data_IF_621337322957
#
_entry.id   IF_621337322957
#
_cell.length_a   1.000
_cell.length_b   1.000
_cell.length_c   1.000
_cell.angle_alpha   90.00
_cell.angle_beta   90.00
_cell.angle_gamma   90.00
#
_symmetry.space_group_name_H-M   'P 1'
#
loop_
_entity.id
_entity.type
_entity.pdbx_description
1 polymer ?
#
# COMPACT_ATOMS: atom_id res chain seq x y z
N UNK A 1 0.04 -16.93 -30.81
CA UNK A 1 -0.88 -15.35 -30.42
C UNK A 1 -2.18 -15.77 -30.31
N UNK A 2 -2.77 -15.32 -29.37
CA UNK A 2 -3.96 -15.97 -28.86
C UNK A 2 -5.09 -14.38 -29.32
N UNK A 3 -5.79 -14.50 -29.92
CA UNK A 3 -6.71 -13.73 -30.69
C UNK A 3 -7.01 -12.99 -29.97
N UNK A 4 -7.24 -11.33 -30.02
CA UNK A 4 -7.61 -10.22 -29.14
C UNK A 4 -8.69 -10.36 -29.29
N UNK A 5 -9.97 -10.55 -28.60
CA UNK A 5 -11.52 -10.20 -28.95
C UNK A 5 -12.11 -8.61 -29.12
N UNK A 6 -12.12 -7.98 -30.44
CA UNK A 6 -12.35 -7.04 -30.41
C UNK A 6 -13.69 -5.92 -29.76
N UNK A 7 -14.06 -7.08 -28.80
CA UNK A 7 -15.10 -6.50 -27.75
C UNK A 7 -14.35 -5.87 -26.41
N UNK A 8 -13.13 -6.73 -26.42
CA UNK A 8 -12.71 -5.81 -25.08
C UNK A 8 -11.63 -4.46 -25.50
N UNK A 9 -11.41 -3.84 -26.80
CA UNK A 9 -11.23 -2.78 -26.98
C UNK A 9 -12.25 -1.76 -26.61
N UNK A 10 -11.84 -1.49 -25.07
CA UNK A 10 -13.27 -0.29 -24.44
C UNK A 10 -12.14 0.87 -25.24
N UNK A 11 -12.74 1.70 -26.04
CA UNK A 11 -12.51 3.01 -26.09
C UNK A 11 -12.75 3.72 -24.81
N UNK A 12 -11.70 3.67 -23.61
CA UNK A 12 -12.22 4.21 -22.31
C UNK A 12 -11.38 5.44 -22.10
N UNK A 13 -12.11 6.54 -22.04
CA UNK A 13 -11.75 7.47 -21.48
C UNK A 13 -12.42 7.35 -20.08
N UNK A 14 -12.34 6.63 -19.67
CA UNK A 14 -12.36 5.87 -18.09
C UNK A 14 -10.98 5.92 -17.66
N UNK A 15 -9.68 5.84 -18.38
CA UNK A 15 -8.07 5.75 -18.34
C UNK A 15 -7.82 6.98 -17.88
N UNK A 16 -9.00 8.13 -17.93
CA UNK A 16 -8.16 9.23 -18.00
C UNK A 16 -8.15 9.62 -16.37
N UNK A 17 -8.40 9.53 -15.49
CA UNK A 17 -8.09 9.48 -14.30
C UNK A 17 -7.37 8.77 -13.30
N UNK A 18 -6.39 8.58 -14.14
CA UNK A 18 -5.14 7.66 -13.13
C UNK A 18 -4.48 8.84 -12.68
N UNK A 19 -4.01 8.45 -10.99
CA UNK A 19 -3.69 9.74 -10.25
C UNK A 19 -2.57 9.64 -10.31
N UNK A 20 -1.76 10.55 -10.74
CA UNK A 20 -0.37 10.44 -11.12
C UNK A 20 0.93 10.99 -9.95
N UNK A 21 1.88 10.45 -9.76
CA UNK A 21 2.15 11.75 -8.70
C UNK A 21 3.11 12.52 -9.24
N UNK A 22 2.88 14.08 -8.45
CA UNK A 22 3.01 15.12 -8.38
C UNK A 22 4.34 15.79 -7.43
N UNK A 23 4.85 16.90 -7.62
CA UNK A 23 5.83 17.65 -6.58
C UNK A 23 4.89 17.99 -5.31
N UNK A 24 3.92 18.29 -5.90
CA UNK A 24 2.80 18.94 -4.99
C UNK A 24 2.33 18.26 -4.08
N UNK A 25 1.61 16.75 -4.66
CA UNK A 25 1.46 15.52 -3.95
C UNK A 25 2.39 14.71 -2.93
N UNK A 26 3.44 15.32 -3.45
CA UNK A 26 4.97 14.78 -2.88
C UNK A 26 4.73 15.74 -1.71
N UNK A 27 4.75 17.00 -1.61
CA UNK A 27 4.97 17.71 -0.55
C UNK A 27 3.67 17.58 0.28
N UNK A 28 2.46 17.57 0.03
CA UNK A 28 1.28 17.13 0.95
C UNK A 28 1.95 15.99 1.65
N UNK A 29 2.17 14.95 1.16
CA UNK A 29 2.66 13.42 1.82
C UNK A 29 3.53 13.93 2.88
N UNK A 30 4.73 14.62 2.60
CA UNK A 30 5.90 14.94 3.55
C UNK A 30 5.18 15.70 4.50
N UNK A 31 4.86 16.68 4.01
CA UNK A 31 4.28 17.59 5.47
C UNK A 31 3.06 17.49 6.13
N UNK A 32 2.03 16.48 5.98
CA UNK A 32 1.25 15.93 7.29
C UNK A 32 1.73 15.27 8.08
N UNK A 33 1.89 16.07 8.91
CA UNK A 33 1.65 15.48 10.47
C UNK A 33 1.19 14.51 11.00
N UNK A 34 0.05 14.01 10.80
CA UNK A 34 -0.79 13.01 10.94
C UNK A 34 -0.63 11.32 10.24
N UNK A 35 0.08 11.73 8.92
CA UNK A 35 0.74 10.49 8.92
C UNK A 35 1.80 9.68 9.59
N UNK A 36 1.63 7.91 9.77
CA UNK A 36 2.87 7.32 10.52
C UNK A 36 3.36 7.45 8.87
N UNK A 37 5.15 7.14 9.20
CA UNK A 37 5.75 6.86 8.15
C UNK A 37 5.92 6.10 6.75
N UNK A 38 5.43 4.87 7.69
CA UNK A 38 4.85 3.35 6.73
C UNK A 38 3.62 4.09 5.88
N UNK A 39 2.85 4.61 6.50
CA UNK A 39 1.59 5.30 5.37
C UNK A 39 1.76 6.27 4.60
N UNK A 40 2.85 7.57 4.49
CA UNK A 40 3.47 8.00 3.55
C UNK A 40 4.27 7.00 2.84
N UNK A 41 4.87 6.17 2.94
CA UNK A 41 5.81 5.26 1.79
C UNK A 41 4.34 4.20 0.97
N UNK A 42 3.66 4.25 2.03
CA UNK A 42 2.96 3.78 0.99
C UNK A 42 1.29 4.36 -0.43
N UNK A 43 1.22 5.60 0.34
CA UNK A 43 0.67 6.76 -0.19
C UNK A 43 1.34 7.11 -1.57
N UNK A 44 3.14 6.70 -1.08
CA UNK A 44 3.57 7.36 -2.34
C UNK A 44 3.51 6.23 -3.59
N UNK A 45 3.80 4.85 -2.81
CA UNK A 45 4.28 3.82 -3.59
C UNK A 45 2.31 3.50 -4.54
N UNK A 46 1.36 4.01 -3.58
CA UNK A 46 0.23 4.09 -4.97
C UNK A 46 0.38 4.93 -5.69
N UNK A 47 0.76 6.26 -5.39
CA UNK A 47 0.79 7.34 -6.61
C UNK A 47 1.59 7.17 -7.56
N UNK A 48 2.97 6.42 -7.10
CA UNK A 48 3.38 5.90 -8.19
C UNK A 48 3.60 4.48 -9.24
N UNK A 49 1.79 3.80 -8.60
CA UNK A 49 1.18 2.44 -9.84
C UNK A 49 1.74 1.57 -9.08
N UNK A 50 2.26 1.32 -7.78
CA UNK A 50 3.13 0.12 -7.44
C UNK A 50 1.57 -0.54 -6.84
N UNK A 51 0.68 0.01 -6.21
CA UNK A 51 -0.04 -0.89 -5.65
C UNK A 51 -1.56 0.14 -6.09
N UNK A 52 -2.90 -0.89 -5.88
CA UNK A 52 -3.92 -0.13 -6.34
C UNK A 52 -4.91 0.33 -5.30
N UNK A 53 -4.92 -0.62 -4.18
CA UNK A 53 -5.23 -0.20 -2.59
C UNK A 53 -3.99 0.04 -1.56
N UNK A 54 -4.32 0.79 -0.79
CA UNK A 54 -3.94 0.90 0.49
C UNK A 54 -4.15 1.48 1.61
N UNK A 55 -4.02 1.77 3.14
CA UNK A 55 -4.87 1.57 4.44
C UNK A 55 -4.14 3.49 4.85
N UNK A 56 -5.22 4.07 5.65
CA UNK A 56 -4.19 4.91 6.59
C UNK A 56 -5.17 5.10 7.60
N UNK A 57 -4.41 4.47 8.25
CA UNK A 57 -5.00 4.33 10.13
C UNK A 57 -5.88 5.59 10.49
N UNK A 58 -7.07 5.29 11.53
CA UNK A 58 -7.58 6.69 11.94
C UNK A 58 -6.99 6.42 13.36
N UNK A 59 -6.46 7.42 13.67
CA UNK A 59 -6.83 7.83 15.67
C UNK A 59 -8.16 8.85 15.29
N UNK A 60 -9.13 8.69 16.25
CA UNK A 60 -10.39 8.89 16.02
C UNK A 60 -10.34 10.71 16.04
N UNK A 61 -9.06 11.06 16.72
CA UNK A 61 -8.88 12.72 17.08
C UNK A 61 -8.36 13.38 15.24
N UNK A 62 -7.96 12.19 14.38
CA UNK A 62 -6.93 12.57 13.16
C UNK A 62 -7.98 12.14 12.04
N UNK A 63 -8.67 11.90 11.84
CA UNK A 63 -9.96 11.09 11.24
C UNK A 63 -10.90 12.21 9.98
N UNK A 64 -10.73 13.53 10.58
CA UNK A 64 -10.81 15.05 9.94
C UNK A 64 -9.53 15.52 8.65
N UNK A 65 -8.58 15.55 9.17
CA UNK A 65 -7.22 15.65 8.11
C UNK A 65 -7.14 14.42 7.58
N UNK A 66 -7.44 13.80 8.00
CA UNK A 66 -6.77 12.61 7.08
C UNK A 66 -7.68 12.47 5.26
N UNK A 67 -8.67 12.28 5.65
CA UNK A 67 -10.05 12.76 4.71
C UNK A 67 -9.66 14.32 3.81
N UNK A 68 -9.34 15.01 4.78
CA UNK A 68 -9.00 16.15 3.91
C UNK A 68 -7.84 16.29 3.09
N UNK A 69 -6.87 15.72 3.92
CA UNK A 69 -5.35 15.49 3.11
C UNK A 69 -6.10 14.52 1.67
N UNK A 70 -6.46 13.32 2.05
CA UNK A 70 -6.85 12.29 0.49
C UNK A 70 -7.76 12.96 -0.71
N UNK A 71 -8.84 13.91 -0.04
CA UNK A 71 -9.22 14.77 -1.07
C UNK A 71 -8.20 15.56 -1.99
N UNK A 72 -7.50 15.85 -0.96
CA UNK A 72 -6.19 17.31 -1.60
C UNK A 72 -5.44 16.56 -2.71
N UNK A 73 -5.07 14.83 -2.38
CA UNK A 73 -4.42 14.03 -3.09
C UNK A 73 -5.36 13.80 -4.00
N UNK A 74 -6.96 14.07 -4.25
CA UNK A 74 -7.48 13.27 -5.32
C UNK A 74 -7.39 11.65 -5.62
N UNK A 75 -7.48 11.38 -4.14
CA UNK A 75 -7.33 9.99 -4.09
C UNK A 75 -8.80 9.73 -3.35
N UNK A 76 -9.47 8.52 -4.12
CA UNK A 76 -10.78 8.08 -3.73
C UNK A 76 -10.41 6.95 -2.46
N UNK A 77 -10.84 7.30 -2.12
CA UNK A 77 -11.55 6.41 -0.04
C UNK A 77 -12.42 6.25 0.91
N UNK A 78 -12.60 5.09 1.28
CA UNK A 78 -13.69 4.67 2.19
C UNK A 78 -13.41 4.36 3.76
N UNK A 79 -14.03 5.02 4.60
CA UNK A 79 -13.57 4.12 6.07
C UNK A 79 -14.48 2.73 5.98
N UNK A 80 -13.40 1.96 7.51
CA UNK A 80 -14.16 0.59 7.28
C UNK A 80 -13.18 0.27 8.66
N UNK A 81 -13.70 -0.61 9.30
CA UNK A 81 -13.48 -1.02 10.90
C UNK A 81 -13.85 -2.88 11.06
N UNK A 82 -12.97 -2.89 12.05
CA UNK A 82 -13.39 -4.08 12.71
C UNK A 82 -13.44 -4.17 14.04
N UNK A 83 -14.00 -4.72 14.87
CA UNK A 83 -14.18 -5.38 16.22
C UNK A 83 -12.63 -6.10 17.02
N UNK A 84 -12.14 -6.30 17.16
CA UNK A 84 -11.21 -7.37 18.08
C UNK A 84 -12.06 -7.93 19.18
N UNK A 85 -11.51 -9.52 19.36
CA UNK A 85 -12.22 -9.84 20.29
C UNK A 85 -12.87 -9.62 21.75
N UNK A 86 -12.39 -8.51 22.15
CA UNK A 86 -12.01 -7.45 23.86
C UNK A 86 -12.74 -6.48 22.98
N UNK A 87 -13.40 -6.32 22.25
CA UNK A 87 -14.58 -5.14 21.18
C UNK A 87 -14.01 -3.68 21.00
N UNK A 88 -13.21 -3.88 21.16
CA UNK A 88 -12.13 -2.36 20.69
C UNK A 88 -12.42 -2.67 19.19
N UNK A 89 -12.91 -0.94 18.78
CA UNK A 89 -13.45 -1.19 17.10
C UNK A 89 -12.06 -0.16 16.94
N UNK A 90 -11.21 -0.28 15.67
CA UNK A 90 -10.61 -0.35 15.13
C UNK A 90 -10.86 0.43 13.66
N UNK A 91 -10.27 1.66 13.54
CA UNK A 91 -10.67 2.46 11.92
C UNK A 91 -9.77 2.68 11.62
N UNK A 92 -10.20 2.63 10.00
CA UNK A 92 -8.64 2.93 9.03
C UNK A 92 -9.67 3.36 7.61
N UNK A 93 -9.15 4.32 6.81
CA UNK A 93 -9.59 4.40 5.72
C UNK A 93 -8.52 3.51 4.23
N UNK A 94 -9.85 2.96 3.96
CA UNK A 94 -9.37 2.18 2.80
C UNK A 94 -8.91 3.33 1.45
N UNK A 95 -8.00 3.49 0.92
CA UNK A 95 -7.38 4.32 -0.34
C UNK A 95 -6.95 3.51 -1.37
N UNK A 96 -7.69 3.76 -2.31
CA UNK A 96 -7.42 3.12 -3.81
C UNK A 96 -7.14 4.65 -5.13
N UNK A 97 -6.08 3.82 -6.14
CA UNK A 97 -5.55 4.64 -7.02
C UNK A 97 -7.00 5.05 -7.62
N UNK A 98 -7.79 4.86 -7.63
CA UNK A 98 -9.18 5.18 -8.55
C UNK A 98 -10.49 4.77 -7.93
N UNK A 99 -11.26 5.29 -8.04
CA UNK A 99 -12.98 4.99 -7.78
C UNK A 99 -13.47 3.80 -8.10
N UNK A 100 -13.29 2.95 -9.71
CA UNK A 100 -13.42 1.46 -9.74
C UNK A 100 -12.65 0.44 -9.23
N UNK A 101 -11.59 0.93 -9.01
CA UNK A 101 -10.52 0.14 -7.84
C UNK A 101 -11.39 0.03 -6.25
N UNK A 102 -11.63 1.06 -5.65
CA UNK A 102 -12.37 1.45 -4.35
C UNK A 102 -14.07 0.51 -4.43
N UNK A 103 -14.80 0.94 -5.63
CA UNK A 103 -15.52 0.20 -5.34
C UNK A 103 -15.49 -1.46 -5.92
N UNK A 104 -15.26 -1.68 -6.64
CA UNK A 104 -14.43 -2.69 -6.71
C UNK A 104 -14.19 -3.62 -5.41
N UNK A 105 -13.30 -3.24 -4.54
CA UNK A 105 -12.72 -4.33 -3.38
C UNK A 105 -14.08 -4.05 -2.22
N UNK A 106 -14.70 -2.61 -2.24
CA UNK A 106 -15.69 -2.79 -1.22
C UNK A 106 -16.77 -3.65 -1.62
N UNK A 107 -17.81 -3.73 -2.51
CA UNK A 107 -18.57 -4.74 -3.24
C UNK A 107 -18.12 -5.89 -3.30
N UNK A 108 -16.82 -6.25 -3.27
CA UNK A 108 -16.38 -7.95 -3.27
C UNK A 108 -15.90 -8.54 -1.86
N UNK A 109 -15.40 -7.66 -1.11
CA UNK A 109 -14.44 -7.37 0.47
C UNK A 109 -14.60 -9.04 1.10
N UNK A 110 -15.95 -9.29 0.97
CA UNK A 110 -16.04 -10.81 1.42
C UNK A 110 -16.02 -11.63 0.73
N UNK A 111 -15.66 -11.57 -0.67
CA UNK A 111 -14.98 -12.86 -1.64
C UNK A 111 -13.81 -12.37 -1.82
N UNK A 112 -13.24 -11.74 -1.55
CA UNK A 112 -11.64 -11.39 -1.89
C UNK A 112 -10.84 -12.62 -1.31
N UNK A 113 -10.51 -13.18 -2.32
CA UNK A 113 -9.40 -14.36 -1.47
C UNK A 113 -8.26 -13.14 -1.34
N UNK A 114 -7.35 -14.16 -0.26
CA UNK A 114 -6.32 -12.98 0.40
C UNK A 114 -4.95 -13.19 -1.00
N UNK A 115 -5.06 -13.73 -1.69
CA UNK A 115 -4.24 -13.39 -3.06
C UNK A 115 -4.89 -12.43 -4.19
N UNK A 116 -5.90 -12.22 -4.42
CA UNK A 116 -6.52 -11.29 -4.90
C UNK A 116 -6.45 -9.83 -4.10
N UNK A 117 -6.73 -9.49 -2.85
CA UNK A 117 -6.32 -8.34 -1.96
C UNK A 117 -4.99 -8.36 -1.93
N UNK A 118 -4.10 -9.55 -1.40
CA UNK A 118 -2.34 -9.30 -1.77
C UNK A 118 -2.00 -8.67 -2.98
N UNK A 119 -2.31 -9.25 -3.88
CA UNK A 119 -2.28 -8.42 -5.54
C UNK A 119 -2.77 -7.03 -5.71
N UNK A 120 -3.69 -6.46 -4.82
CA UNK A 120 -4.12 -5.00 -5.09
C UNK A 120 -3.09 -4.62 -4.22
N UNK A 121 -2.72 -4.74 -2.91
CA UNK A 121 -1.68 -3.79 -2.47
C UNK A 121 -0.47 -4.17 -2.74
N UNK A 122 -0.44 -3.92 -3.53
CA UNK A 122 0.74 -4.25 -5.09
C UNK A 122 1.93 -5.79 -4.11
N UNK A 123 1.83 -6.93 -3.76
CA UNK A 123 2.54 -7.97 -3.52
C UNK A 123 3.01 -8.96 -4.52
N UNK A 124 3.76 -9.17 -4.68
CA UNK A 124 4.14 -10.52 -5.42
C UNK A 124 2.95 -11.69 -5.14
N UNK A 125 2.47 -12.56 -6.61
CA UNK A 125 1.55 -13.22 -6.37
C UNK A 125 2.36 -14.61 -5.51
N UNK A 126 3.70 -14.83 -5.86
CA UNK A 126 4.28 -15.39 -5.24
C UNK A 126 4.49 -15.96 -3.45
N UNK A 127 4.25 -13.99 -3.09
CA UNK A 127 4.39 -13.96 -1.46
C UNK A 127 2.91 -13.52 -1.33
N UNK A 128 1.69 -13.62 -1.86
CA UNK A 128 0.35 -13.89 -1.52
C UNK A 128 0.11 -15.41 -1.34
N UNK A 129 0.22 -16.27 -2.25
CA UNK A 129 0.65 -18.01 -2.41
C UNK A 129 1.41 -17.56 -1.13
N UNK A 130 2.62 -18.02 -0.57
CA UNK A 130 3.24 -18.40 0.55
C UNK A 130 2.40 -17.59 1.53
N UNK A 131 1.76 -16.81 2.29
CA UNK A 131 0.89 -16.00 3.20
C UNK A 131 -0.32 -16.62 3.08
N UNK A 132 -1.06 -17.04 2.08
CA UNK A 132 -1.91 -18.40 1.69
C UNK A 132 -1.82 -19.73 2.57
N UNK A 133 -0.22 -19.89 2.62
CA UNK A 133 0.43 -21.18 3.11
C UNK A 133 0.21 -22.56 1.96
N UNK A 134 0.24 -21.79 0.58
CA UNK A 134 0.42 -22.69 -0.53
C UNK A 134 1.74 -22.27 -0.35
N UNK A 135 2.74 -22.24 -0.59
CA UNK A 135 4.23 -21.82 -0.50
C UNK A 135 4.83 -22.18 0.89
N UNK A 136 6.14 -22.71 1.13
CA UNK A 136 6.78 -22.12 1.85
C UNK A 136 7.23 -20.94 2.26
N UNK A 137 7.33 -20.46 4.04
CA UNK A 137 7.20 -18.88 4.05
C UNK A 137 8.87 -18.94 4.53
N UNK A 138 9.64 -17.68 3.88
CA UNK A 138 10.70 -16.98 4.57
C UNK A 138 11.03 -15.99 5.09
N UNK A 139 11.78 -15.15 6.20
CA UNK A 139 11.55 -14.18 6.81
C UNK A 139 13.03 -14.09 7.32
N UNK A 140 13.28 -12.84 6.64
CA UNK A 140 15.01 -12.15 6.27
C UNK A 140 14.82 -10.72 7.55
N UNK A 141 16.48 -10.95 7.73
CA UNK A 141 16.99 -9.47 8.52
C UNK A 141 16.19 -7.62 7.49
N UNK A 142 15.38 -7.80 7.55
CA UNK A 142 14.80 -6.66 6.77
C UNK A 142 15.66 -5.22 6.51
N UNK A 143 16.10 -5.13 5.33
CA UNK A 143 16.22 -3.77 4.68
C UNK A 143 14.97 -2.81 4.88
N UNK A 144 15.17 -1.45 4.65
CA UNK A 144 14.30 -0.40 4.50
C UNK A 144 12.98 -0.70 3.72
N UNK A 145 13.27 -1.18 2.75
CA UNK A 145 12.40 -1.45 2.07
C UNK A 145 11.20 -2.47 2.14
N UNK A 146 12.03 -3.76 2.60
CA UNK A 146 11.39 -5.23 3.17
C UNK A 146 10.52 -4.61 4.55
N UNK A 147 10.90 -3.60 5.24
CA UNK A 147 10.47 -2.89 6.79
C UNK A 147 9.12 -3.14 5.88
N UNK A 148 8.96 -1.69 5.31
CA UNK A 148 7.60 -0.74 5.28
C UNK A 148 6.86 -1.29 3.90
N UNK A 149 7.25 -2.51 3.09
CA UNK A 149 6.59 -2.20 1.57
C UNK A 149 6.17 -4.09 1.81
N UNK A 150 7.06 -4.75 2.93
CA UNK A 150 7.08 -6.53 3.11
C UNK A 150 6.61 -6.89 4.12
N UNK A 151 5.89 -8.52 4.20
CA UNK A 151 5.00 -8.89 5.00
C UNK A 151 5.58 -10.27 5.27
N UNK A 152 6.29 -11.34 4.24
CA UNK A 152 5.87 -12.43 4.07
C UNK A 152 6.60 -12.81 2.62
N UNK A 153 7.48 -13.81 2.40
CA UNK A 153 8.23 -13.97 1.52
C UNK A 153 7.81 -15.24 1.10
N UNK A 154 8.25 -15.62 -0.38
CA UNK A 154 8.20 -17.77 -0.54
C UNK A 154 9.35 -18.20 -0.86
N UNK A 155 9.67 -18.94 -0.07
CA UNK A 155 11.40 -19.18 0.16
C UNK A 155 11.34 -19.55 -1.18
N UNK A 156 11.14 -20.32 -2.48
CA UNK A 156 11.34 -20.40 -3.72
C UNK A 156 11.83 -19.11 -4.32
N UNK A 157 11.18 -18.19 -4.35
CA UNK A 157 11.39 -17.01 -4.82
C UNK A 157 11.74 -15.55 -3.94
N UNK A 158 12.44 -16.06 -2.58
CA UNK A 158 13.05 -14.45 -1.79
C UNK A 158 13.34 -13.80 -2.85
N UNK A 159 14.60 -14.11 -3.10
CA UNK A 159 15.21 -13.00 -3.96
C UNK A 159 14.65 -12.40 -4.92
N UNK A 160 13.63 -12.97 -5.72
CA UNK A 160 12.78 -11.81 -6.97
C UNK A 160 12.32 -11.26 -6.16
N UNK A 161 11.37 -11.70 -5.00
CA UNK A 161 10.37 -11.05 -4.51
C UNK A 161 11.01 -9.63 -3.70
N UNK A 162 12.63 -9.89 -2.74
CA UNK A 162 13.34 -8.91 -2.23
C UNK A 162 13.60 -8.09 -3.59
N UNK A 163 14.20 -8.30 -4.44
CA UNK A 163 14.52 -7.37 -5.29
C UNK A 163 13.08 -6.61 -6.03
N UNK A 164 12.12 -7.16 -6.32
CA UNK A 164 10.92 -6.35 -6.24
C UNK A 164 10.94 -5.27 -5.25
N UNK A 165 11.03 -5.77 -3.88
CA UNK A 165 10.11 -4.46 -2.90
C UNK A 165 11.77 -3.41 -3.17
N UNK A 166 12.52 -3.82 -3.12
CA UNK A 166 13.90 -3.26 -2.98
C UNK A 166 13.82 -2.08 -4.34
N UNK A 167 13.46 -2.50 -5.33
CA UNK A 167 13.18 -1.53 -6.80
C UNK A 167 11.97 -0.34 -6.22
N UNK A 168 10.88 -0.70 -5.59
CA UNK A 168 9.86 -0.17 -5.53
C UNK A 168 10.09 1.01 -4.00
N UNK A 169 10.94 0.33 -3.23
CA UNK A 169 11.39 0.79 -2.48
C UNK A 169 12.02 2.70 -2.78
N UNK A 170 13.19 2.07 -3.67
CA UNK A 170 13.57 2.78 -4.93
C UNK A 170 13.39 4.21 -5.20
N UNK A 171 12.00 3.63 -5.90
CA UNK A 171 10.67 4.59 -6.80
C UNK A 171 10.53 5.57 -5.55
N UNK A 172 10.42 4.74 -4.32
CA UNK A 172 9.33 5.54 -3.15
C UNK A 172 10.65 6.95 -2.94
N UNK A 173 11.84 6.43 -2.63
CA UNK A 173 13.21 7.46 -1.81
C UNK A 173 13.36 8.14 -2.48
N UNK A 174 13.35 7.98 -3.99
CA UNK A 174 13.76 8.76 -5.26
C UNK A 174 12.29 9.72 -5.79
N UNK A 175 11.29 9.46 -5.05
CA UNK A 175 10.25 10.04 -5.38
C UNK A 175 9.84 11.15 -4.42
N UNK A 176 10.68 10.76 -3.01
CA UNK A 176 10.45 11.49 -1.65
C UNK A 176 11.68 11.33 -0.84
N UNK A 177 13.20 11.77 -1.01
CA UNK A 177 14.36 11.60 -0.19
C UNK A 177 13.77 12.06 1.37
N UNK A 178 13.21 12.66 1.63
CA UNK A 178 12.45 13.56 2.78
C UNK A 178 11.62 12.07 3.97
N UNK A 179 10.84 11.40 3.00
CA UNK A 179 9.91 10.07 3.70
C UNK A 179 11.18 9.06 3.79
N UNK A 180 11.93 9.09 3.12
CA UNK A 180 13.31 7.96 2.74
C UNK A 180 13.97 7.87 4.16
N UNK A 181 14.32 9.38 4.57
CA UNK A 181 14.91 9.77 5.88
C UNK A 181 14.45 9.76 7.13
N UNK A 182 13.12 9.71 7.05
CA UNK A 182 12.43 9.55 8.08
C UNK A 182 12.16 7.97 8.21
N UNK A 183 12.10 7.56 7.27
CA UNK A 183 11.90 6.07 7.03
C UNK A 183 13.27 5.14 8.26
N UNK A 184 14.16 5.91 7.70
CA UNK A 184 15.49 5.26 8.40
C UNK A 184 15.90 5.65 9.47
N UNK A 185 15.61 6.81 10.16
CA UNK A 185 14.93 7.31 11.23
C UNK A 185 14.32 6.30 12.34
N UNK A 186 12.79 5.94 11.75
CA UNK A 186 11.60 5.05 12.48
C UNK A 186 12.77 3.91 12.55
N UNK A 187 13.17 2.90 11.21
CA UNK A 187 13.37 1.70 11.48
C UNK A 187 14.58 1.72 12.66
N UNK A 188 15.36 2.63 13.02
CA UNK A 188 16.63 2.54 13.67
C UNK A 188 16.24 2.57 15.05
N UNK A 189 15.11 3.67 15.36
CA UNK A 189 14.32 3.69 16.71
C UNK A 189 14.10 2.39 16.96
N UNK A 190 13.05 1.69 16.10
CA UNK A 190 12.14 -0.07 16.30
C UNK A 190 13.54 -0.86 16.70
N UNK A 191 14.96 -0.82 15.71
CA UNK A 191 15.82 -1.44 16.49
C UNK A 191 16.80 -1.31 17.87
N UNK A 192 16.32 -0.14 17.83
CA UNK A 192 16.99 0.48 19.35
C UNK A 192 16.03 0.15 20.84
N UNK A 193 14.72 0.14 19.96
CA UNK A 193 13.36 -0.78 21.12
C UNK A 193 13.16 -2.39 21.27
N UNK A 194 13.97 -2.48 20.22
CA UNK A 194 14.03 -4.31 20.72
C UNK A 194 15.14 -4.92 21.52
N UNK A 195 15.04 -3.69 22.66
CA UNK A 195 15.57 -4.59 23.80
C UNK A 195 15.15 -4.39 25.26
N UNK A 196 14.09 -4.19 25.18
CA UNK A 196 12.98 -3.56 26.47
C UNK A 196 11.75 -5.22 26.52
#
# INVERSE_FOLDING_TARGET
MLPVNPQFAVQSDVLKHVVRLTKERVALIENDPHLLTVEKVNLLALLLGHKQITDVAIDRDDKTAAEQLLEALDLPYAPNHYADPDGVRHEWLQVATNKPTLDYVLNRRHELTVLEAGVLYGYPTSACLAYAGLLEQEWFDKTLGEYFLSGVFSKPYANEERAHFERVWQDVAGASPTVAEEAAATRAQDDFGLAA
#
